data_IF_197089347489
#
_entry.id   IF_197089347489
#
_cell.length_a   1.000
_cell.length_b   1.000
_cell.length_c   1.000
_cell.angle_alpha   90.00
_cell.angle_beta   90.00
_cell.angle_gamma   90.00
#
_symmetry.space_group_name_H-M   'P 1'
#
loop_
_entity.id
_entity.type
_entity.pdbx_description
1 polymer ?
#
# COMPACT_ATOMS: atom_id res chain seq x y z
N UNK A 1 -0.09 21.78 12.92
CA UNK A 1 1.19 21.30 12.53
C UNK A 1 1.72 19.88 12.85
N UNK A 2 1.13 19.97 14.31
CA UNK A 2 1.56 18.77 15.39
C UNK A 2 0.69 17.53 14.34
N UNK A 3 -0.87 17.16 14.13
CA UNK A 3 -1.30 16.27 13.63
C UNK A 3 -0.39 15.40 12.19
N UNK A 4 -0.02 16.41 11.30
CA UNK A 4 0.85 15.87 10.38
C UNK A 4 2.42 15.86 10.66
N UNK A 5 2.86 16.17 11.05
CA UNK A 5 4.12 15.56 11.87
C UNK A 5 4.03 14.40 12.42
N UNK A 6 3.14 14.20 13.28
CA UNK A 6 2.49 12.50 14.12
C UNK A 6 1.95 11.39 12.91
N UNK A 7 1.48 11.82 12.13
CA UNK A 7 1.47 10.94 10.80
C UNK A 7 2.72 10.33 10.15
N UNK A 8 3.68 11.50 9.43
CA UNK A 8 4.64 10.99 9.21
C UNK A 8 6.10 10.41 10.21
N UNK A 9 5.80 10.64 11.10
CA UNK A 9 6.01 10.11 11.99
C UNK A 9 6.31 8.14 12.16
N UNK A 10 4.91 7.79 11.74
CA UNK A 10 4.43 6.87 12.15
C UNK A 10 4.65 6.32 11.06
N UNK A 11 4.55 6.95 9.88
CA UNK A 11 4.87 6.11 8.38
C UNK A 11 6.42 5.73 8.16
N UNK A 12 7.34 6.74 8.80
CA UNK A 12 8.53 6.06 8.86
C UNK A 12 9.19 5.23 10.08
N UNK A 13 8.05 5.58 11.23
CA UNK A 13 8.61 4.15 12.43
C UNK A 13 8.01 3.00 11.85
N UNK A 14 6.84 2.59 10.89
CA UNK A 14 6.54 1.51 10.49
C UNK A 14 7.33 1.41 9.22
N UNK A 15 7.78 2.22 8.06
CA UNK A 15 8.84 1.98 7.25
C UNK A 15 10.65 1.21 7.63
N UNK A 16 11.06 1.72 8.82
CA UNK A 16 11.98 1.49 9.84
C UNK A 16 11.85 -0.07 10.45
N UNK A 17 10.83 -0.16 10.79
CA UNK A 17 10.46 -1.45 10.97
C UNK A 17 10.24 -3.11 10.11
N UNK A 18 9.79 -2.07 9.12
CA UNK A 18 9.81 -3.04 8.02
C UNK A 18 11.18 -3.28 7.48
N UNK A 19 11.63 -2.35 6.93
CA UNK A 19 13.16 -2.40 6.91
C UNK A 19 14.15 -3.43 7.40
N UNK A 20 14.26 -3.73 9.13
CA UNK A 20 14.59 -3.74 9.80
C UNK A 20 13.89 -5.57 10.18
N UNK A 21 12.92 -5.87 9.58
CA UNK A 21 12.49 -7.07 9.26
C UNK A 21 13.09 -7.74 8.46
N UNK A 22 13.08 -6.97 7.30
CA UNK A 22 13.83 -7.23 5.87
C UNK A 22 15.18 -8.03 5.93
N UNK A 23 16.05 -7.12 7.08
CA UNK A 23 17.48 -7.21 6.82
C UNK A 23 17.23 -8.50 7.90
N UNK A 24 16.69 -8.69 9.17
CA UNK A 24 16.53 -9.72 9.51
C UNK A 24 16.57 -11.07 9.75
N UNK A 25 15.60 -11.18 8.56
CA UNK A 25 15.43 -11.81 7.60
C UNK A 25 16.08 -12.67 6.71
N UNK A 26 17.09 -11.91 6.14
CA UNK A 26 18.60 -12.47 6.01
C UNK A 26 19.56 -13.33 6.65
N UNK A 27 19.32 -13.09 7.86
CA UNK A 27 20.15 -14.08 8.83
C UNK A 27 19.36 -15.07 8.98
N UNK A 28 20.07 -16.80 8.73
CA UNK A 28 19.15 -17.19 8.67
C UNK A 28 19.62 -18.31 10.30
N UNK A 29 19.67 -17.90 10.90
CA UNK A 29 19.67 -18.22 12.42
C UNK A 29 18.42 -17.47 13.17
N UNK A 30 18.12 -16.47 12.22
CA UNK A 30 16.56 -15.58 12.91
C UNK A 30 15.35 -16.50 12.16
N UNK A 31 14.54 -17.07 13.29
CA UNK A 31 13.51 -17.82 12.29
C UNK A 31 12.45 -16.97 12.41
N UNK A 32 12.14 -16.09 11.73
CA UNK A 32 10.80 -15.33 11.40
C UNK A 32 9.90 -16.12 11.05
N UNK A 33 8.44 -16.10 12.11
CA UNK A 33 7.58 -17.09 11.52
C UNK A 33 6.88 -16.35 10.33
N UNK A 34 6.26 -17.34 9.96
CA UNK A 34 5.66 -16.64 8.34
C UNK A 34 4.70 -16.29 8.63
N UNK A 35 3.75 -16.38 9.23
CA UNK A 35 2.61 -15.48 10.27
C UNK A 35 3.06 -13.94 10.50
N UNK A 36 4.44 -13.32 10.78
CA UNK A 36 4.06 -12.06 11.48
C UNK A 36 4.91 -11.47 9.73
N UNK A 37 5.60 -12.22 8.80
CA UNK A 37 5.88 -11.73 7.67
C UNK A 37 4.78 -11.67 6.89
N UNK A 38 3.51 -12.39 6.78
CA UNK A 38 2.63 -11.97 6.14
C UNK A 38 1.73 -11.11 6.55
N UNK A 39 1.30 -10.65 8.14
CA UNK A 39 0.93 -9.35 8.77
C UNK A 39 1.76 -8.10 8.63
N UNK A 40 2.94 -8.16 8.49
CA UNK A 40 3.85 -6.94 7.99
C UNK A 40 3.67 -6.90 6.78
N UNK A 41 3.62 -7.58 5.97
CA UNK A 41 3.23 -7.88 4.43
C UNK A 41 2.07 -6.84 3.72
N UNK A 42 0.79 -7.37 4.64
CA UNK A 42 -0.61 -6.96 4.77
C UNK A 42 -0.24 -5.36 5.67
N UNK A 43 -0.15 -5.08 6.44
CA UNK A 43 0.23 -3.32 7.26
C UNK A 43 0.52 -2.88 5.93
N UNK A 44 1.92 -3.20 5.14
CA UNK A 44 2.89 -2.37 4.06
C UNK A 44 1.58 -2.17 3.30
N UNK A 45 0.76 -2.94 2.79
CA UNK A 45 0.06 -2.99 1.33
C UNK A 45 -0.75 -1.77 1.69
N UNK A 46 -1.57 -1.61 3.25
CA UNK A 46 -2.85 -1.11 3.43
C UNK A 46 -1.96 0.21 3.24
N UNK A 47 -0.96 0.66 4.28
CA UNK A 47 -0.09 1.94 4.35
C UNK A 47 0.01 2.58 2.57
N UNK A 48 0.43 1.46 2.05
CA UNK A 48 0.73 1.95 0.34
C UNK A 48 -0.74 2.38 -0.27
N UNK A 49 -1.64 2.08 0.01
CA UNK A 49 -3.00 1.82 -0.43
C UNK A 49 -3.25 2.84 0.28
N UNK A 50 -3.27 3.65 1.07
CA UNK A 50 -3.24 4.94 2.03
C UNK A 50 -2.37 6.00 1.29
N UNK A 51 -1.39 5.91 1.08
CA UNK A 51 -0.63 7.38 0.25
C UNK A 51 -0.90 6.92 -1.00
N UNK A 52 -1.19 5.96 -2.02
CA UNK A 52 -1.86 5.98 -3.14
C UNK A 52 -3.20 6.90 -3.58
N UNK A 53 -3.72 6.83 -2.62
CA UNK A 53 -5.19 7.22 -2.26
C UNK A 53 -5.30 8.72 -2.01
N UNK A 54 -3.79 9.65 -1.70
CA UNK A 54 -3.90 10.75 -1.29
C UNK A 54 -3.07 11.13 -2.67
N UNK A 55 -2.63 10.77 -3.43
CA UNK A 55 -2.24 11.40 -4.70
C UNK A 55 -3.28 11.17 -5.67
N UNK A 56 -4.11 10.49 -5.90
CA UNK A 56 -5.05 9.90 -6.64
C UNK A 56 -6.20 11.09 -6.42
N UNK A 57 -6.80 12.03 -5.42
CA UNK A 57 -7.51 12.58 -4.88
C UNK A 57 -6.97 14.44 -5.63
N UNK A 58 -5.29 14.14 -5.41
CA UNK A 58 -4.73 15.44 -5.66
C UNK A 58 -4.80 15.99 -6.72
N UNK A 59 -4.88 14.77 -7.46
CA UNK A 59 -5.04 14.65 -8.86
C UNK A 59 -6.37 14.77 -9.81
N UNK A 60 -7.08 14.22 -9.50
CA UNK A 60 -8.17 14.45 -9.00
C UNK A 60 -8.64 16.22 -9.39
N UNK A 61 -8.48 16.85 -8.03
CA UNK A 61 -8.62 18.21 -7.92
C UNK A 61 -8.19 18.59 -8.93
N UNK A 62 -7.17 18.89 -9.51
CA UNK A 62 -6.23 19.75 -10.71
C UNK A 62 -7.47 19.40 -12.32
N UNK A 63 -7.83 18.48 -12.49
CA UNK A 63 -8.45 18.15 -13.80
C UNK A 63 -9.73 18.64 -13.87
N UNK A 64 -10.46 20.04 -14.12
CA UNK A 64 -11.59 20.26 -14.20
C UNK A 64 -12.88 19.76 -15.21
N UNK A 65 -12.67 18.52 -15.67
CA UNK A 65 -13.70 18.16 -16.34
C UNK A 65 -14.37 17.18 -15.57
N UNK A 66 -15.93 17.88 -15.40
CA UNK A 66 -17.18 17.21 -14.76
C UNK A 66 -17.12 15.45 -14.66
N UNK A 67 -17.60 15.19 -16.14
CA UNK A 67 -18.03 13.89 -16.86
C UNK A 67 -17.13 13.01 -16.35
N UNK A 68 -15.93 12.99 -17.19
CA UNK A 68 -14.55 12.48 -16.60
C UNK A 68 -14.20 12.02 -15.11
N UNK A 69 -14.54 13.19 -14.13
CA UNK A 69 -14.27 13.01 -12.84
C UNK A 69 -15.36 11.46 -12.23
N UNK A 70 -16.44 12.12 -12.77
CA UNK A 70 -17.33 11.32 -11.89
C UNK A 70 -17.00 9.70 -12.15
N UNK A 71 -16.77 9.51 -13.16
CA UNK A 71 -16.05 7.86 -13.71
C UNK A 71 -15.04 7.57 -13.18
N UNK A 72 -14.05 8.43 -12.96
CA UNK A 72 -12.83 8.30 -12.43
C UNK A 72 -12.90 7.65 -10.89
N UNK A 73 -13.52 9.02 -10.43
CA UNK A 73 -14.27 9.25 -8.93
C UNK A 73 -14.83 8.04 -8.67
N UNK A 74 -15.72 7.32 -8.86
CA UNK A 74 -16.25 5.87 -8.89
C UNK A 74 -15.57 4.38 -8.82
N UNK A 75 -14.88 4.68 -10.13
CA UNK A 75 -13.69 4.04 -10.38
C UNK A 75 -12.88 3.69 -9.04
N UNK A 76 -11.85 4.40 -8.25
CA UNK A 76 -11.26 4.84 -7.98
C UNK A 76 -11.84 4.10 -6.59
N UNK A 77 -12.95 4.64 -5.73
CA UNK A 77 -13.76 3.99 -4.80
C UNK A 77 -14.13 2.76 -4.73
N UNK A 78 -14.25 2.51 -5.59
CA UNK A 78 -14.42 1.11 -5.93
C UNK A 78 -13.47 0.10 -5.90
N UNK A 79 -12.21 0.42 -6.21
CA UNK A 79 -11.27 0.32 -6.13
C UNK A 79 -9.90 0.14 -5.23
N UNK A 80 -10.14 1.65 -4.50
CA UNK A 80 -10.10 1.54 -2.89
C UNK A 80 -10.73 0.83 -1.73
N UNK A 81 -12.19 0.12 -2.05
CA UNK A 81 -12.94 -0.21 -1.58
C UNK A 81 -12.42 -1.88 -1.16
N UNK A 82 -12.52 -2.21 -2.87
CA UNK A 82 -11.58 -3.84 -2.84
C UNK A 82 -10.39 -3.75 -2.82
N UNK A 83 -9.11 -2.83 -2.82
CA UNK A 83 -7.48 -2.71 -2.06
C UNK A 83 -7.80 -2.77 -0.92
N UNK A 84 -8.82 -2.34 0.38
CA UNK A 84 -9.05 -1.69 1.75
C UNK A 84 -9.76 -3.55 2.07
N UNK A 85 -10.44 -3.99 1.46
CA UNK A 85 -11.16 -5.23 1.97
C UNK A 85 -10.83 -6.29 1.47
N UNK A 86 -9.54 -6.45 0.71
CA UNK A 86 -8.82 -7.88 0.46
C UNK A 86 -7.75 -7.83 1.58
N UNK A 87 -7.11 -7.15 1.78
CA UNK A 87 -6.30 -7.22 3.15
C UNK A 87 -6.87 -7.34 4.57
N UNK A 88 -8.05 -6.74 4.58
CA UNK A 88 -8.64 -7.21 6.02
C UNK A 88 -9.36 -8.69 6.27
N UNK A 89 -9.85 -8.87 4.92
CA UNK A 89 -9.91 -10.36 4.73
C UNK A 89 -9.36 -11.32 5.07
N UNK A 90 -8.01 -11.39 4.35
CA UNK A 90 -6.74 -11.83 4.09
C UNK A 90 -6.27 -11.80 6.18
N UNK A 91 -5.94 -11.19 6.57
CA UNK A 91 -5.80 -10.84 8.19
C UNK A 91 -6.62 -12.02 8.73
N UNK A 92 -8.17 -11.88 8.62
CA UNK A 92 -9.05 -13.22 9.14
C UNK A 92 -8.27 -14.41 8.48
N UNK A 93 -8.37 -14.51 7.36
CA UNK A 93 -8.46 -15.70 7.01
C UNK A 93 -6.41 -16.40 7.39
N UNK A 94 -5.99 -15.54 7.31
CA UNK A 94 -4.71 -15.91 8.19
C UNK A 94 -4.46 -16.37 9.43
N UNK A 95 -5.67 -16.02 10.54
CA UNK A 95 -5.47 -16.56 11.62
C UNK A 95 -5.86 -18.00 11.63
N UNK A 96 -7.01 -18.39 10.89
CA UNK A 96 -7.24 -19.87 10.73
C UNK A 96 -6.85 -20.72 9.84
N UNK A 97 -5.67 -20.17 9.33
CA UNK A 97 -4.72 -21.20 8.54
C UNK A 97 -3.32 -21.43 9.15
N UNK A 98 -2.87 -22.74 8.87
CA UNK A 98 -2.00 -23.43 9.65
C UNK A 98 -0.54 -23.76 8.66
N UNK A 99 -1.82 -23.80 7.72
CA UNK A 99 -0.28 -24.09 5.76
C UNK A 99 0.73 -23.15 5.91
N UNK A 100 1.54 -23.25 6.06
CA UNK A 100 3.33 -22.48 6.18
C UNK A 100 3.64 -21.98 4.76
N UNK A 101 2.81 -22.85 4.07
CA UNK A 101 3.31 -22.73 2.31
C UNK A 101 2.46 -21.58 2.07
N UNK A 102 1.02 -22.08 2.41
CA UNK A 102 0.01 -21.09 2.08
C UNK A 102 -0.13 -19.48 2.67
N UNK A 103 0.66 -19.51 3.64
CA UNK A 103 0.78 -18.24 4.77
C UNK A 103 2.44 -17.54 3.94
N UNK A 104 2.97 -18.16 3.13
CA UNK A 104 4.00 -17.39 2.20
C UNK A 104 3.37 -17.29 1.27
N UNK A 105 2.60 -17.79 0.27
CA UNK A 105 1.86 -17.51 -1.09
C UNK A 105 1.54 -16.22 -0.24
N UNK A 106 0.78 -16.30 0.29
CA UNK A 106 -0.08 -15.08 0.57
C UNK A 106 0.47 -13.81 0.74
N UNK A 107 1.77 -14.11 1.93
CA UNK A 107 2.40 -13.10 1.90
C UNK A 107 3.59 -12.50 0.77
N UNK A 108 3.72 -13.09 -0.17
CA UNK A 108 4.28 -12.84 -1.74
C UNK A 108 3.34 -12.06 -2.10
N UNK A 109 2.43 -12.76 -2.57
CA UNK A 109 1.41 -11.70 -3.20
C UNK A 109 1.30 -11.04 -2.99
N UNK A 110 0.57 -10.03 -1.39
CA UNK A 110 1.04 -9.11 -0.98
C UNK A 110 1.78 -7.77 -0.98
N UNK A 111 2.89 -8.42 -1.25
CA UNK A 111 3.94 -7.86 -1.25
C UNK A 111 4.00 -7.14 -2.89
N UNK A 112 3.90 -8.04 -3.92
CA UNK A 112 3.65 -7.80 -5.33
C UNK A 112 2.79 -6.96 -5.64
N UNK A 113 1.81 -6.93 -4.39
CA UNK A 113 0.45 -6.08 -4.78
C UNK A 113 1.00 -4.70 -4.14
N UNK A 114 1.92 -4.69 -3.16
CA UNK A 114 2.42 -3.18 -2.71
C UNK A 114 2.83 -2.63 -3.65
N UNK A 115 4.36 -2.98 -4.24
CA UNK A 115 5.12 -2.61 -4.98
C UNK A 115 4.29 -2.09 -6.10
N UNK A 116 3.29 -2.89 -6.89
CA UNK A 116 2.68 -3.15 -8.05
C UNK A 116 1.79 -1.34 -7.81
N UNK A 117 1.25 -1.26 -6.72
CA UNK A 117 0.31 0.15 -6.29
C UNK A 117 1.70 0.92 -5.99
N UNK A 118 2.57 0.92 -5.37
CA UNK A 118 3.77 1.98 -5.74
C UNK A 118 4.60 2.57 -6.93
N UNK A 119 4.60 1.44 -7.77
CA UNK A 119 4.76 1.79 -9.15
C UNK A 119 3.56 2.79 -10.09
N UNK A 120 2.19 2.12 -9.70
CA UNK A 120 1.32 3.13 -10.46
C UNK A 120 0.72 4.51 -9.70
N UNK A 121 0.86 4.19 -8.64
CA UNK A 121 1.05 5.76 -8.30
C UNK A 121 2.14 6.98 -8.18
N UNK A 122 3.45 6.06 -8.54
CA UNK A 122 4.51 7.00 -9.20
C UNK A 122 4.33 7.20 -10.26
N UNK A 123 3.97 6.46 -11.16
CA UNK A 123 3.62 6.96 -12.57
C UNK A 123 2.01 7.89 -12.60
N UNK A 124 1.57 8.10 -11.95
CA UNK A 124 0.40 9.22 -11.80
C UNK A 124 1.08 10.47 -11.68
N UNK A 125 1.76 10.19 -10.47
CA UNK A 125 2.48 11.54 -9.97
C UNK A 125 3.28 12.10 -11.51
N UNK A 126 4.30 11.50 -11.90
CA UNK A 126 4.80 11.79 -13.13
C UNK A 126 3.93 12.26 -14.32
N UNK A 127 2.94 11.62 -14.52
CA UNK A 127 2.07 12.19 -15.76
C UNK A 127 1.69 13.43 -15.50
N UNK A 128 1.09 13.61 -13.88
CA UNK A 128 0.01 14.90 -13.30
C UNK A 128 1.67 16.24 -13.60
N UNK A 129 2.98 15.86 -13.16
CA UNK A 129 3.80 16.92 -12.96
C UNK A 129 4.38 17.34 -14.25
N UNK A 130 4.24 16.38 -15.37
CA UNK A 130 4.53 16.65 -16.51
C UNK A 130 3.42 18.25 -16.98
N UNK A 131 2.52 17.94 -16.45
CA UNK A 131 0.83 18.64 -17.29
C UNK A 131 1.09 20.03 -16.94
N UNK A 132 2.04 20.47 -15.57
CA UNK A 132 2.58 21.54 -14.83
C UNK A 132 3.58 22.35 -15.49
N UNK A 133 4.23 21.97 -16.40
CA UNK A 133 5.84 22.48 -16.79
C UNK A 133 5.11 23.51 -17.90
N UNK A 134 5.17 24.54 -17.72
CA UNK A 134 4.94 25.23 -19.18
C UNK A 134 6.07 25.19 -19.83
N UNK A 135 5.61 24.88 -21.53
CA UNK A 135 6.69 24.78 -22.36
C UNK A 135 7.15 25.89 -22.79
#
# INVERSE_FOLDING_TARGET
MLRNKLKSNLFYLAAGIYLGIAVVAFIPWIQIGVKITAYTSIIALLITIYDSSKVSLRIAETEGDLRKQKVRYVFMLVMKALMIISPIALLFWIQYENDEAVIARISNYVTFAALGVVFFTRGMELKGSSKDTPK
#
